data_IF_978014309942
#
_entry.id   IF_978014309942
#
_cell.length_a   1.000
_cell.length_b   1.000
_cell.length_c   1.000
_cell.angle_alpha   90.00
_cell.angle_beta   90.00
_cell.angle_gamma   90.00
#
_symmetry.space_group_name_H-M   'P 1'
#
loop_
_entity.id
_entity.type
_entity.pdbx_description
1 polymer ?
#
# COMPACT_ATOMS: atom_id res chain seq x y z
N UNK A 1 11.56 0.31 12.29
CA UNK A 1 12.23 1.42 12.67
C UNK A 1 13.66 1.42 12.26
N UNK A 2 14.46 0.83 12.92
CA UNK A 2 15.88 0.50 12.91
C UNK A 2 16.20 0.05 11.23
N UNK A 3 15.59 -1.00 11.16
CA UNK A 3 15.67 -1.42 9.91
C UNK A 3 15.28 -0.58 8.49
N UNK A 4 14.16 -0.25 9.12
CA UNK A 4 13.36 0.99 7.77
C UNK A 4 14.10 1.70 7.75
N UNK A 5 14.95 2.94 8.43
CA UNK A 5 16.15 4.07 8.68
C UNK A 5 16.76 3.75 7.64
N UNK A 6 17.78 2.66 7.95
CA UNK A 6 18.80 1.59 7.40
C UNK A 6 18.90 1.35 5.90
N UNK A 7 17.51 0.82 5.55
CA UNK A 7 17.24 0.85 4.09
C UNK A 7 16.84 1.87 3.60
N UNK A 8 16.51 2.97 4.12
CA UNK A 8 16.15 4.58 3.81
C UNK A 8 17.76 5.22 3.32
N UNK A 9 18.90 4.71 4.38
CA UNK A 9 19.70 5.44 3.60
C UNK A 9 20.51 4.48 2.98
N UNK A 10 20.33 3.65 2.89
CA UNK A 10 21.45 2.85 2.15
C UNK A 10 20.19 2.55 0.74
N UNK A 11 19.37 3.17 0.02
CA UNK A 11 18.43 3.16 -1.36
C UNK A 11 18.56 4.46 -1.51
N UNK A 12 18.83 5.60 -0.65
CA UNK A 12 19.07 7.14 -0.95
C UNK A 12 20.44 6.87 -1.77
N UNK A 13 21.31 5.93 -2.03
CA UNK A 13 22.59 6.62 -2.56
C UNK A 13 21.67 5.90 -4.34
N UNK A 14 21.51 5.45 -4.46
CA UNK A 14 20.82 4.42 -5.66
C UNK A 14 20.74 5.64 -6.24
N UNK A 15 20.74 5.79 -7.97
CA UNK A 15 20.39 6.97 -8.83
C UNK A 15 18.73 6.40 -9.15
N UNK A 16 18.34 7.78 -9.59
CA UNK A 16 16.68 7.76 -9.76
C UNK A 16 16.42 7.76 -11.32
N UNK A 17 15.52 6.79 -11.62
CA UNK A 17 14.82 6.10 -12.55
C UNK A 17 13.79 5.43 -12.11
N UNK A 18 12.99 5.43 -13.99
CA UNK A 18 11.67 5.32 -14.34
C UNK A 18 10.85 4.57 -13.32
N UNK A 19 9.85 4.36 -13.30
CA UNK A 19 9.19 3.72 -12.21
C UNK A 19 8.62 2.31 -12.55
N UNK A 20 9.14 1.58 -11.78
CA UNK A 20 8.62 0.45 -11.98
C UNK A 20 7.66 -0.56 -11.99
N UNK A 21 6.65 0.27 -11.48
CA UNK A 21 5.00 0.28 -11.70
C UNK A 21 4.80 0.58 -12.62
N UNK A 22 4.34 0.07 -13.76
CA UNK A 22 3.82 0.66 -14.55
C UNK A 22 2.25 1.37 -14.63
N UNK A 23 1.35 0.61 -13.32
CA UNK A 23 -0.17 1.01 -13.18
C UNK A 23 -0.35 1.36 -12.00
N UNK A 24 -0.69 2.88 -11.68
CA UNK A 24 -0.97 3.82 -10.81
C UNK A 24 -1.89 3.20 -9.65
N UNK A 25 -2.43 1.58 -10.07
CA UNK A 25 -3.51 1.54 -9.15
C UNK A 25 -2.80 0.34 -7.94
N UNK A 26 -1.52 0.03 -8.20
CA UNK A 26 -0.91 -0.28 -6.39
C UNK A 26 -0.24 1.03 -6.08
N UNK A 27 0.00 1.61 -6.33
CA UNK A 27 0.53 2.81 -5.89
C UNK A 27 -0.71 3.58 -5.21
N UNK A 28 -1.96 3.83 -5.65
CA UNK A 28 -3.16 4.50 -5.01
C UNK A 28 -3.93 3.24 -4.29
N UNK A 29 -3.67 2.12 -4.28
CA UNK A 29 -4.03 0.59 -3.26
C UNK A 29 -2.86 1.20 -2.24
N UNK A 30 -1.94 0.97 -2.23
CA UNK A 30 -0.90 1.82 -0.94
C UNK A 30 -1.46 2.54 -0.22
N UNK A 31 -1.78 4.02 -1.10
CA UNK A 31 -2.47 4.93 -0.41
C UNK A 31 -3.26 5.10 0.58
N UNK A 32 -4.36 4.39 -0.10
CA UNK A 32 -6.04 4.31 0.40
C UNK A 32 -5.65 3.22 1.50
N UNK A 33 -5.05 2.22 1.21
CA UNK A 33 -4.36 1.32 2.81
C UNK A 33 -3.76 2.02 3.42
N UNK A 34 -3.20 2.78 3.53
CA UNK A 34 -2.10 3.90 4.52
C UNK A 34 -2.50 4.41 5.27
N UNK A 35 -3.79 5.38 4.18
CA UNK A 35 -4.47 6.46 5.12
C UNK A 35 -5.83 5.56 6.40
N UNK A 36 -6.20 4.59 6.09
CA UNK A 36 -7.18 3.20 6.72
C UNK A 36 -6.36 3.33 7.46
N UNK A 37 -4.86 2.24 8.07
CA UNK A 37 -4.14 2.44 8.80
C UNK A 37 -3.74 3.35 9.42
N UNK A 38 -3.09 4.32 9.46
CA UNK A 38 -3.44 5.90 10.28
C UNK A 38 -4.65 6.34 10.62
N UNK A 39 -5.64 6.01 10.04
CA UNK A 39 -6.81 6.54 10.81
C UNK A 39 -7.61 5.43 12.04
N UNK A 40 -7.18 4.49 12.10
CA UNK A 40 -7.21 3.68 12.65
C UNK A 40 -6.74 3.61 14.04
N UNK A 41 -4.92 3.76 13.96
CA UNK A 41 -4.18 4.27 14.66
C UNK A 41 -4.80 5.50 15.91
N UNK A 42 -5.05 6.32 14.71
CA UNK A 42 -5.69 7.58 15.42
C UNK A 42 -6.64 7.32 16.39
N UNK A 43 -7.77 6.65 16.04
CA UNK A 43 -9.04 6.80 17.02
C UNK A 43 -8.64 5.94 18.19
N UNK A 44 -7.73 5.18 18.29
CA UNK A 44 -6.95 4.48 19.56
C UNK A 44 -6.70 5.31 20.31
N UNK A 45 -5.65 6.00 19.59
CA UNK A 45 -5.07 7.20 20.34
C UNK A 45 -5.79 7.90 21.25
N UNK A 46 -6.74 8.99 20.46
CA UNK A 46 -8.02 9.35 20.73
C UNK A 46 -8.73 8.48 22.24
N UNK A 47 -9.58 7.92 21.33
CA UNK A 47 -10.47 6.89 22.39
C UNK A 47 -9.91 6.41 23.64
N UNK A 48 -8.42 5.58 24.06
CA UNK A 48 -7.78 5.50 24.45
C UNK A 48 -7.21 6.60 25.47
N UNK A 49 -6.87 7.48 24.92
CA UNK A 49 -6.22 8.61 25.69
C UNK A 49 -6.86 9.00 26.65
N UNK A 50 -8.97 9.71 26.00
CA UNK A 50 -9.30 9.83 26.85
C UNK A 50 -10.09 9.39 28.05
N UNK A 51 -9.83 7.76 27.95
CA UNK A 51 -9.79 7.01 29.05
C UNK A 51 -9.14 6.63 30.09
N UNK A 52 -7.70 6.81 29.72
CA UNK A 52 -6.26 6.88 30.34
C UNK A 52 -6.34 8.26 31.20
N UNK A 53 -6.60 9.04 30.60
CA UNK A 53 -7.06 10.55 31.61
C UNK A 53 -8.16 10.73 32.50
N UNK A 54 -9.15 9.96 32.49
CA UNK A 54 -9.85 9.71 33.87
C UNK A 54 -9.60 8.62 34.73
N UNK A 55 -8.58 7.99 34.88
CA UNK A 55 -8.12 6.50 35.13
C UNK A 55 -7.33 7.26 36.44
N UNK A 56 -7.69 6.53 37.88
CA UNK A 56 -6.82 7.02 39.05
C UNK A 56 -5.07 6.98 38.80
N UNK A 57 -4.56 8.18 39.66
CA UNK A 57 -3.05 7.40 39.41
C UNK A 57 -2.39 6.82 40.53
N UNK A 58 -1.44 5.87 39.88
CA UNK A 58 -1.51 4.41 40.43
C UNK A 58 -2.02 3.32 39.86
N UNK A 59 -3.01 2.85 39.10
CA UNK A 59 -3.38 2.24 38.31
C UNK A 59 -2.80 1.31 37.15
N UNK A 60 -2.81 -0.25 37.29
CA UNK A 60 -1.74 -0.73 36.26
C UNK A 60 -2.96 -0.44 34.95
N UNK A 61 -4.19 -0.36 34.90
CA UNK A 61 -4.32 0.01 33.71
C UNK A 61 -4.38 0.79 33.16
N UNK A 62 -3.78 2.60 33.94
CA UNK A 62 -3.47 3.92 33.41
C UNK A 62 -2.23 3.28 32.78
N UNK A 63 -1.40 2.62 33.30
CA UNK A 63 -0.39 2.19 32.91
C UNK A 63 0.27 1.21 31.58
N UNK A 64 -0.68 0.51 31.54
CA UNK A 64 -1.34 0.04 30.25
C UNK A 64 -1.81 0.64 28.92
N UNK A 65 -2.79 0.96 29.22
CA UNK A 65 -3.39 1.75 28.33
C UNK A 65 -2.30 3.55 27.89
N UNK A 66 -1.10 3.59 28.49
CA UNK A 66 -0.48 4.97 28.41
C UNK A 66 0.80 3.76 27.33
N UNK A 67 0.98 2.52 27.48
CA UNK A 67 1.92 1.87 26.57
C UNK A 67 1.54 1.50 25.22
N UNK A 68 -0.01 1.39 25.28
CA UNK A 68 -0.33 1.06 23.77
C UNK A 68 -1.21 2.33 23.36
N UNK A 69 -0.91 3.27 23.34
CA UNK A 69 -1.03 4.56 22.94
C UNK A 69 0.19 5.38 22.31
N UNK A 70 1.89 4.60 23.05
CA UNK A 70 3.19 4.41 22.98
C UNK A 70 2.93 3.70 21.61
N UNK A 71 2.87 2.55 21.44
CA UNK A 71 2.58 1.85 20.88
C UNK A 71 1.98 1.69 19.44
N UNK A 72 1.08 2.68 19.22
CA UNK A 72 -0.17 2.96 18.13
C UNK A 72 0.76 4.15 17.76
N UNK A 73 1.55 5.05 18.08
CA UNK A 73 2.54 6.19 17.80
C UNK A 73 3.43 5.23 16.88
N UNK A 74 3.85 4.55 17.87
CA UNK A 74 4.77 4.05 17.13
C UNK A 74 4.94 3.29 15.76
N UNK A 75 3.42 2.62 15.73
CA UNK A 75 3.28 1.64 14.34
C UNK A 75 2.94 2.80 13.72
N UNK A 76 1.91 4.20 13.69
CA UNK A 76 2.09 5.08 12.75
C UNK A 76 3.59 5.24 12.01
N UNK A 77 4.28 5.88 12.94
CA UNK A 77 5.90 6.28 12.84
C UNK A 77 6.34 4.70 12.07
N UNK A 78 6.56 3.39 11.90
CA UNK A 78 6.91 2.69 11.34
C UNK A 78 6.36 2.34 10.08
N UNK A 79 4.84 2.26 10.07
CA UNK A 79 4.22 2.09 8.74
C UNK A 79 4.38 3.63 7.61
N UNK A 80 4.65 4.61 8.20
CA UNK A 80 4.81 6.15 7.57
C UNK A 80 6.80 6.37 6.99
N UNK A 81 7.58 5.50 7.84
CA UNK A 81 8.91 5.30 7.18
C UNK A 81 8.58 4.06 5.90
N UNK A 82 8.21 2.66 6.40
CA UNK A 82 8.21 1.40 5.41
C UNK A 82 7.70 2.34 4.07
N UNK A 83 6.08 3.21 4.40
CA UNK A 83 5.69 3.30 2.73
C UNK A 83 6.71 4.55 2.20
N UNK A 84 7.44 5.22 2.69
CA UNK A 84 8.45 6.12 2.19
C UNK A 84 9.37 5.48 1.36
N UNK A 85 10.24 4.33 2.20
CA UNK A 85 11.03 3.02 1.69
C UNK A 85 10.40 2.39 0.43
N UNK A 86 9.46 1.93 0.55
CA UNK A 86 8.88 1.63 -0.51
C UNK A 86 8.54 2.24 -1.90
N UNK A 87 7.59 3.47 -1.79
CA UNK A 87 8.04 4.60 -2.93
C UNK A 87 9.54 4.80 -3.43
N UNK A 88 10.51 5.29 -2.54
CA UNK A 88 11.66 5.69 -2.87
C UNK A 88 12.39 4.42 -3.50
N UNK A 89 12.19 3.59 -3.27
CA UNK A 89 12.86 1.91 -3.60
C UNK A 89 12.14 1.92 -5.03
N UNK A 90 10.65 2.55 -5.58
CA UNK A 90 10.77 2.06 -7.05
C UNK A 90 11.20 3.05 -7.97
N UNK A 91 11.39 4.19 -7.26
CA UNK A 91 12.06 5.33 -8.26
C UNK A 91 13.43 5.11 -8.29
N UNK A 92 13.94 4.06 -7.72
CA UNK A 92 15.60 3.84 -8.01
C UNK A 92 16.11 2.27 -8.47
N UNK A 93 17.11 2.70 -9.20
CA UNK A 93 17.77 1.54 -9.82
C UNK A 93 19.14 1.50 -9.83
N UNK A 94 19.64 0.28 -9.67
CA UNK A 94 21.46 -0.07 -9.67
C UNK A 94 22.34 0.63 -10.54
N UNK A 95 23.03 1.08 -10.88
CA UNK A 95 23.92 1.72 -12.28
C UNK A 95 24.72 0.67 -12.57
N UNK A 96 25.22 0.13 -11.72
CA UNK A 96 27.01 -0.53 -11.98
C UNK A 96 26.88 -1.56 -11.56
N UNK A 97 27.74 -2.13 -12.27
CA UNK A 97 28.65 -3.67 -12.14
C UNK A 97 29.36 -3.68 -10.72
N UNK A 98 30.14 -2.61 -10.04
CA UNK A 98 30.69 -2.65 -8.94
C UNK A 98 29.45 -2.69 -7.84
N UNK A 99 28.54 -2.09 -7.97
CA UNK A 99 27.08 -1.91 -7.05
C UNK A 99 26.38 -2.83 -6.54
N UNK A 100 26.46 -3.78 -7.90
CA UNK A 100 25.96 -4.93 -7.87
C UNK A 100 26.82 -6.24 -6.65
N UNK A 101 27.86 -5.95 -6.95
CA UNK A 101 28.90 -6.58 -6.04
C UNK A 101 28.35 -6.39 -4.16
N UNK A 102 28.08 -5.12 -4.16
CA UNK A 102 28.10 -4.66 -2.89
C UNK A 102 26.58 -4.50 -2.30
N UNK A 103 25.91 -5.87 -2.44
CA UNK A 103 24.35 -5.86 -2.15
C UNK A 103 23.88 -5.83 -1.03
N UNK A 104 24.60 -4.47 -0.45
CA UNK A 104 23.60 -4.06 1.20
C UNK A 104 22.15 -3.95 0.88
N UNK A 105 22.07 -2.81 -0.03
CA UNK A 105 20.76 -2.19 -0.06
C UNK A 105 19.35 -3.54 -0.16
N UNK A 106 19.70 -4.45 -0.94
CA UNK A 106 18.88 -5.75 -1.31
C UNK A 106 18.89 -6.31 0.35
N UNK A 107 19.61 -6.43 1.06
CA UNK A 107 19.98 -7.39 2.34
C UNK A 107 18.71 -6.50 3.00
N UNK A 108 18.81 -5.41 3.69
CA UNK A 108 18.39 -4.00 4.48
C UNK A 108 16.91 -3.64 3.80
N UNK A 109 16.76 -4.48 2.30
CA UNK A 109 15.52 -4.43 2.08
C UNK A 109 14.66 -5.80 1.89
N UNK A 110 15.36 -7.09 1.96
CA UNK A 110 14.91 -8.43 2.18
C UNK A 110 14.97 -8.47 3.88
N UNK A 111 15.58 -8.09 4.48
CA UNK A 111 15.13 -8.31 6.19
C UNK A 111 14.10 -7.27 6.75
N UNK A 112 13.34 -5.93 5.67
CA UNK A 112 12.57 -5.30 6.34
C UNK A 112 11.96 -6.21 5.50
N UNK A 113 11.35 -6.67 4.67
CA UNK A 113 10.68 -7.63 3.94
C UNK A 113 9.93 -8.70 4.95
N UNK A 114 10.79 -9.31 5.31
CA UNK A 114 11.09 -10.75 5.85
C UNK A 114 10.61 -10.36 7.35
N UNK A 115 11.01 -9.27 8.35
CA UNK A 115 10.26 -8.64 9.25
C UNK A 115 8.67 -8.18 9.34
N UNK A 116 8.68 -7.38 8.54
CA UNK A 116 7.44 -7.21 8.12
C UNK A 116 5.80 -8.27 7.20
N UNK A 117 6.28 -9.00 6.91
CA UNK A 117 5.96 -9.99 6.68
C UNK A 117 5.59 -10.92 8.01
N UNK A 118 6.48 -11.61 9.10
CA UNK A 118 6.43 -11.91 10.31
C UNK A 118 5.63 -11.06 11.17
N UNK A 119 5.65 -10.04 11.10
CA UNK A 119 4.65 -9.05 11.83
C UNK A 119 3.54 -9.33 11.77
N UNK A 120 3.03 -9.11 10.61
CA UNK A 120 1.56 -9.47 9.76
C UNK A 120 1.31 -10.58 10.19
N UNK A 121 2.06 -12.13 9.85
CA UNK A 121 1.50 -13.05 10.07
C UNK A 121 1.19 -13.26 11.55
N UNK A 122 1.90 -12.95 12.39
CA UNK A 122 1.70 -12.99 13.67
C UNK A 122 0.49 -12.01 14.58
N UNK A 123 0.29 -11.15 13.69
CA UNK A 123 -0.84 -9.86 14.29
C UNK A 123 -2.05 -10.59 13.12
N UNK A 124 -2.49 -11.66 11.98
CA UNK A 124 -3.19 -12.23 11.48
C UNK A 124 -3.70 -13.04 12.08
N UNK A 125 -2.79 -13.96 13.01
CA UNK A 125 -2.81 -15.59 13.22
C UNK A 125 -3.16 -15.08 14.79
N UNK A 126 -2.65 -14.29 15.64
CA UNK A 126 -3.08 -13.45 16.94
C UNK A 126 -4.39 -12.84 17.10
N UNK A 127 -5.00 -12.76 16.44
CA UNK A 127 -6.26 -11.89 15.93
C UNK A 127 -7.15 -12.29 16.95
N UNK A 128 -7.38 -13.66 18.11
CA UNK A 128 -7.71 -13.42 19.49
C UNK A 128 -7.59 -12.86 20.59
N UNK A 129 -6.46 -12.08 20.44
CA UNK A 129 -6.23 -11.45 21.61
C UNK A 129 -6.62 -9.71 21.27
N UNK A 130 -8.02 -9.53 21.90
CA UNK A 130 -8.68 -8.16 22.05
C UNK A 130 -7.41 -7.15 22.76
N UNK A 131 -7.26 -5.99 21.90
CA UNK A 131 -6.85 -5.27 22.96
C UNK A 131 -7.87 -5.15 24.57
N UNK A 132 -7.82 -5.38 25.33
CA UNK A 132 -8.51 -5.57 26.62
C UNK A 132 -9.01 -4.24 26.73
N UNK A 133 -7.73 -3.17 26.72
CA UNK A 133 -7.84 -2.49 27.00
C UNK A 133 -8.97 -1.46 25.78
N UNK A 134 -9.23 -1.81 24.71
CA UNK A 134 -9.64 -1.22 23.89
C UNK A 134 -11.08 -1.92 23.88
N UNK A 135 -11.41 -2.88 23.96
CA UNK A 135 -12.64 -3.50 24.53
C UNK A 135 -13.32 -2.75 25.42
N UNK A 136 -12.53 -2.46 26.11
CA UNK A 136 -13.19 -1.73 27.83
C UNK A 136 -13.70 -0.57 28.28
N UNK A 137 -13.13 0.30 27.44
CA UNK A 137 -12.72 1.97 27.68
C UNK A 137 -13.53 2.24 26.09
N UNK A 138 -13.85 1.83 24.95
CA UNK A 138 -14.43 1.90 23.55
C UNK A 138 -15.86 1.74 23.58
N UNK A 139 -16.66 2.06 23.05
CA UNK A 139 -18.46 2.26 22.83
C UNK A 139 -18.02 0.43 22.26
N UNK A 140 -19.07 -0.38 23.12
CA UNK A 140 -19.01 -1.74 22.32
C UNK A 140 -19.38 -2.02 21.02
N UNK A 141 -20.49 -1.29 20.53
CA UNK A 141 -20.41 -0.97 19.24
C UNK A 141 -19.72 -0.40 17.93
N UNK A 142 -19.06 0.84 18.47
CA UNK A 142 -17.86 1.43 18.09
C UNK A 142 -16.41 0.71 17.71
N UNK A 143 -16.30 -0.47 18.65
CA UNK A 143 -15.08 -1.48 18.79
C UNK A 143 -15.24 -1.89 17.78
N UNK A 144 -17.06 -3.07 18.24
CA UNK A 144 -17.19 -4.12 17.12
C UNK A 144 -17.06 -3.62 15.42
N UNK A 145 -17.89 -2.59 15.50
CA UNK A 145 -18.26 -2.07 13.63
C UNK A 145 -16.45 -1.90 13.16
N UNK A 146 -15.30 -0.77 14.70
CA UNK A 146 -14.11 -0.81 13.70
C UNK A 146 -13.19 -2.09 13.83
N UNK A 147 -13.52 -2.71 14.36
CA UNK A 147 -12.75 -4.30 14.39
C UNK A 147 -13.32 -5.09 13.31
N UNK A 148 -14.69 -5.27 12.92
CA UNK A 148 -14.94 -5.96 10.87
C UNK A 148 -14.39 -4.99 9.84
N UNK A 149 -14.28 -3.93 10.35
CA UNK A 149 -14.12 -3.15 9.24
C UNK A 149 -12.66 -2.56 8.96
N UNK A 150 -12.06 -2.28 9.98
CA UNK A 150 -10.55 -1.78 9.55
C UNK A 150 -9.72 -2.05 10.26
N UNK A 151 -9.82 -3.62 11.27
CA UNK A 151 -8.66 -4.21 11.23
C UNK A 151 -8.52 -5.43 9.75
N UNK A 152 -9.35 -5.83 8.71
CA UNK A 152 -8.62 -6.24 7.43
C UNK A 152 -8.29 -5.48 7.16
N UNK A 153 -8.72 -3.88 6.91
CA UNK A 153 -8.08 -2.88 6.00
C UNK A 153 -6.59 -2.98 6.34
N UNK A 154 -6.11 -3.20 7.45
CA UNK A 154 -4.79 -3.35 8.24
C UNK A 154 -4.04 -4.35 7.86
N UNK A 155 -4.81 -5.22 8.16
CA UNK A 155 -3.99 -6.64 7.18
C UNK A 155 -3.99 -7.05 6.09
N UNK A 156 -4.78 -5.94 5.22
CA UNK A 156 -5.01 -5.97 3.71
C UNK A 156 -3.43 -4.98 3.23
N UNK A 157 -3.18 -4.17 4.13
CA UNK A 157 -2.05 -3.19 4.01
C UNK A 157 -1.02 -3.63 4.60
N UNK A 158 -0.91 -4.59 5.02
CA UNK A 158 0.48 -4.89 5.09
C UNK A 158 1.13 -5.81 4.62
N UNK A 159 -0.12 -6.68 3.99
CA UNK A 159 0.11 -7.56 3.00
C UNK A 159 0.20 -6.90 1.64
N UNK A 160 -0.30 -5.72 1.25
CA UNK A 160 0.29 -5.38 -0.09
C UNK A 160 1.03 -4.99 -0.31
N UNK A 161 1.92 -4.22 0.97
CA UNK A 161 3.14 -3.54 1.00
C UNK A 161 4.56 -4.31 1.08
N UNK A 162 3.92 -5.79 1.51
CA UNK A 162 4.79 -7.10 1.33
C UNK A 162 5.50 -7.06 0.09
N UNK A 163 3.71 -7.34 -0.39
CA UNK A 163 4.07 -7.89 -2.47
C UNK A 163 4.75 -6.58 -2.93
N UNK A 164 4.35 -5.45 -2.67
CA UNK A 164 5.10 -4.12 -3.18
C UNK A 164 6.64 -4.29 -3.03
N UNK A 165 6.97 -4.55 -1.79
CA UNK A 165 8.32 -4.74 -1.14
C UNK A 165 9.32 -5.45 -2.01
N UNK A 166 8.78 -7.17 -2.01
CA UNK A 166 9.19 -7.84 -3.05
C UNK A 166 8.95 -7.73 -4.13
N UNK A 167 8.44 -6.88 -4.97
CA UNK A 167 8.69 -6.52 -6.14
C UNK A 167 9.68 -5.47 -5.62
N UNK A 168 9.99 -4.50 -5.48
CA UNK A 168 11.18 -3.34 -5.72
C UNK A 168 12.59 -4.64 -5.26
N UNK A 169 12.44 -4.97 -4.20
CA UNK A 169 13.31 -6.42 -4.03
C UNK A 169 13.78 -7.04 -5.51
N UNK A 170 13.08 -7.53 -6.15
CA UNK A 170 13.59 -8.17 -7.41
C UNK A 170 13.87 -7.04 -8.49
N UNK A 171 13.23 -6.12 -8.76
CA UNK A 171 13.63 -4.76 -9.66
C UNK A 171 14.79 -3.80 -9.31
N UNK A 172 15.46 -3.80 -7.85
CA UNK A 172 16.68 -3.25 -7.52
C UNK A 172 18.20 -3.64 -8.23
N UNK A 173 17.58 -4.93 -8.92
CA UNK A 173 18.63 -5.37 -9.16
C UNK A 173 18.77 -6.30 -10.80
N UNK A 174 17.38 -5.51 -11.44
CA UNK A 174 17.31 -5.95 -12.36
C UNK A 174 18.38 -4.96 -13.57
N UNK A 175 18.50 -5.41 -14.86
CA UNK A 175 19.25 -4.26 -15.67
C UNK A 175 18.48 -3.42 -15.76
N UNK A 176 19.07 -2.03 -15.77
CA UNK A 176 18.68 -0.84 -16.92
C UNK A 176 17.88 -1.18 -17.60
N UNK A 177 18.39 -2.23 -18.56
CA UNK A 177 18.20 -2.34 -20.04
C UNK A 177 16.48 -3.49 -20.11
N UNK A 178 17.04 -4.40 -19.61
CA UNK A 178 15.21 -4.78 -19.35
C UNK A 178 14.45 -4.31 -18.28
N UNK A 179 14.84 -3.16 -17.79
CA UNK A 179 13.78 -2.00 -17.24
C UNK A 179 12.93 -1.36 -18.12
N UNK A 180 13.72 -1.11 -19.11
CA UNK A 180 13.30 -0.41 -19.85
C UNK A 180 12.88 -1.06 -21.24
N UNK A 181 13.41 -2.17 -21.35
CA UNK A 181 12.40 -3.11 -22.26
C UNK A 181 10.98 -3.49 -21.31
N UNK A 182 11.02 -3.70 -20.26
CA UNK A 182 9.63 -4.46 -19.86
C UNK A 182 8.85 -3.55 -19.73
N UNK A 183 9.31 -1.95 -19.54
CA UNK A 183 7.92 -0.83 -19.98
C UNK A 183 7.68 -0.40 -21.23
N UNK A 184 8.55 -0.60 -21.93
CA UNK A 184 8.48 -0.46 -23.76
C UNK A 184 7.33 -1.43 -23.94
N UNK A 185 7.67 -2.41 -23.63
CA UNK A 185 6.48 -3.64 -23.61
C UNK A 185 5.52 -3.22 -23.16
N UNK A 186 5.01 -2.95 -22.20
CA UNK A 186 4.34 -2.39 -21.38
C UNK A 186 3.53 -1.49 -22.19
N UNK A 187 4.32 -0.18 -22.24
CA UNK A 187 3.54 0.81 -23.38
C UNK A 187 3.02 0.57 -24.71
N UNK A 188 3.54 -0.80 -25.21
CA UNK A 188 3.27 -1.06 -26.37
C UNK A 188 1.77 -2.22 -26.31
N UNK A 189 1.92 -2.86 -25.74
CA UNK A 189 0.48 -3.54 -24.86
C UNK A 189 -0.23 -2.69 -25.29
N UNK A 190 0.00 -1.66 -24.21
CA UNK A 190 -1.17 -0.79 -23.85
C UNK A 190 -1.88 0.71 -24.66
N UNK A 191 -0.81 0.68 -26.14
CA UNK A 191 -1.28 1.18 -27.13
C UNK A 191 -1.75 0.54 -27.99
N UNK A 192 -1.35 -0.90 -27.92
CA UNK A 192 -2.25 -1.62 -28.64
C UNK A 192 -3.62 -1.63 -28.29
N UNK A 193 -4.31 -1.79 -27.24
CA UNK A 193 -5.34 -2.05 -26.14
C UNK A 193 -5.83 -0.60 -26.69
N UNK A 194 -5.39 0.69 -26.68
CA UNK A 194 -6.30 1.77 -27.23
C UNK A 194 -6.25 1.43 -28.92
N UNK A 195 -5.59 0.94 -29.45
CA UNK A 195 -5.91 1.24 -30.77
C UNK A 195 -7.20 -0.01 -31.24
N UNK A 196 -7.09 -1.15 -30.34
CA UNK A 196 -8.45 -2.03 -30.47
C UNK A 196 -9.48 -1.12 -30.04
N UNK A 197 -9.61 -0.22 -29.19
CA UNK A 197 -10.79 -0.20 -28.37
C UNK A 197 -11.17 1.63 -29.23
N UNK A 198 -10.21 2.19 -30.20
CA UNK A 198 -10.76 2.91 -31.29
C UNK A 198 -11.40 1.86 -32.19
N UNK A 199 -11.32 1.38 -32.51
CA UNK A 199 -11.40 0.25 -33.76
C UNK A 199 -13.28 0.26 -33.55
N UNK A 200 -13.36 -0.79 -32.11
CA UNK A 200 -14.62 -1.29 -31.42
C UNK A 200 -15.12 0.06 -31.27
N UNK A 201 -15.38 1.44 -31.31
CA UNK A 201 -16.02 2.18 -30.72
C UNK A 201 -16.47 2.77 -32.57
N UNK A 202 -15.51 2.78 -33.77
CA UNK A 202 -15.56 3.12 -34.97
C UNK A 202 -16.45 2.57 -35.72
N UNK A 203 -16.59 0.58 -35.09
CA UNK A 203 -17.42 -0.22 -35.69
C UNK A 203 -18.74 0.25 -35.00
N UNK A 204 -19.22 0.12 -33.95
CA UNK A 204 -20.19 0.70 -33.03
C UNK A 204 -20.94 1.73 -33.60
N UNK A 205 -20.20 3.15 -34.26
CA UNK A 205 -20.49 4.35 -34.38
C UNK A 205 -21.38 3.96 -35.84
N UNK A 206 -20.17 2.99 -36.40
CA UNK A 206 -20.86 2.80 -38.22
C UNK A 206 -21.92 1.51 -38.16
N UNK A 207 -22.24 0.68 -37.29
CA UNK A 207 -23.20 0.28 -36.92
C UNK A 207 -24.63 0.90 -36.49
N UNK A 208 -24.43 1.81 -36.08
CA UNK A 208 -25.42 2.67 -35.26
C UNK A 208 -26.12 3.85 -36.72
N UNK A 209 -25.30 3.85 -37.46
CA UNK A 209 -25.76 4.67 -38.76
C UNK A 209 -26.94 4.26 -39.06
N UNK A 210 -27.06 3.05 -40.07
CA UNK A 210 -28.07 2.66 -40.72
C UNK A 210 -29.26 2.79 -39.77
N UNK A 211 -29.09 2.14 -38.41
CA UNK A 211 -30.54 2.88 -37.66
C UNK A 211 -31.16 3.92 -37.58
N UNK A 212 -30.29 5.00 -37.70
CA UNK A 212 -30.80 6.42 -37.46
C UNK A 212 -31.08 6.87 -39.16
N UNK A 213 -30.71 5.80 -40.09
CA UNK A 213 -31.79 6.53 -41.39
C UNK A 213 -32.48 5.58 -41.57
N UNK A 214 -33.21 4.65 -40.96
CA UNK A 214 -34.07 3.57 -41.26
C UNK A 214 -35.02 4.63 -40.66
N UNK A 215 -35.30 4.82 -38.88
CA UNK A 215 -36.08 5.60 -38.24
C UNK A 215 -36.37 7.16 -38.73
N UNK A 216 -35.33 7.39 -39.60
CA UNK A 216 -35.85 8.85 -40.52
C UNK A 216 -37.04 8.50 -41.67
N UNK A 217 -36.77 7.51 -42.26
CA UNK A 217 -37.60 7.25 -43.38
C UNK A 217 -39.05 6.78 -42.81
N UNK A 218 -39.44 6.18 -41.77
CA UNK A 218 -40.31 6.28 -40.75
C UNK A 218 -41.59 7.35 -40.50
N UNK A 219 -40.79 8.32 -40.19
CA UNK A 219 -41.88 9.13 -39.88
C UNK A 219 -41.99 10.67 -41.47
N UNK A 220 -41.70 10.60 -42.24
CA UNK A 220 -41.56 10.97 -43.13
C UNK A 220 -42.98 10.63 -44.38
N UNK A 221 -43.03 8.87 -43.88
CA UNK A 221 -43.97 8.38 -44.56
C UNK A 221 -45.76 8.55 -43.80
N UNK A 222 -45.62 9.49 -42.65
CA UNK A 222 -46.69 9.30 -41.76
C UNK A 222 -47.25 11.38 -42.33
#
# INVERSE_FOLDING_TARGET
MGVSCAALRSTRKLKFTANLISEGADEKLLYVTYFCHVLYDSIIIIGLGNAVRGMPSGSDQKLLGAFRIILAIVEICEVTVQTYVIQDSFYRCSEGVMEKEKKWGQTYLGCLLVINMSLWMILSFQTKHQDYMVKKNLSLWLHKTFLYTAFPMVVLFRFHSTVCLSVSFNGIYQDEVTRFASMLNTLHKARARLQIHEHDVANDALALTPLSRHGAAAYAAL
#
